data_IF_102415074229
#
_entry.id   IF_102415074229
#
_cell.length_a   1.000
_cell.length_b   1.000
_cell.length_c   1.000
_cell.angle_alpha   90.00
_cell.angle_beta   90.00
_cell.angle_gamma   90.00
#
_symmetry.space_group_name_H-M   'P 1'
#
loop_
_entity.id
_entity.type
_entity.pdbx_description
1 polymer ?
#
# COMPACT_ATOMS: atom_id res chain seq x y z
N UNK A 1 2.07 47.37 43.81
CA UNK A 1 3.20 46.57 42.36
C UNK A 1 3.07 45.11 42.92
N UNK A 2 2.04 44.59 42.41
CA UNK A 2 1.65 43.37 42.40
C UNK A 2 2.68 42.43 41.70
N UNK A 3 3.74 41.70 41.86
CA UNK A 3 4.31 40.53 41.01
C UNK A 3 3.54 39.63 40.88
N UNK A 4 2.51 38.97 39.64
CA UNK A 4 1.85 37.52 39.58
C UNK A 4 3.25 37.00 39.28
N UNK A 5 3.01 35.51 39.71
CA UNK A 5 4.11 34.38 39.71
C UNK A 5 4.49 33.97 38.23
N UNK A 6 5.67 34.19 37.61
CA UNK A 6 5.54 33.04 36.15
C UNK A 6 5.78 32.03 36.63
N UNK A 7 4.53 31.07 36.33
CA UNK A 7 4.13 29.47 36.70
C UNK A 7 5.88 29.20 35.26
N UNK A 8 6.35 28.69 36.05
CA UNK A 8 7.16 27.64 35.11
C UNK A 8 6.97 26.35 33.72
N UNK A 9 6.98 27.16 32.90
CA UNK A 9 6.44 26.12 31.62
C UNK A 9 7.39 25.18 31.09
N UNK A 10 8.12 24.59 32.63
CA UNK A 10 9.49 23.33 31.88
C UNK A 10 8.92 21.85 32.23
N UNK A 11 7.38 21.54 32.62
CA UNK A 11 6.92 20.03 32.49
C UNK A 11 6.06 19.75 31.50
N UNK A 12 5.70 20.29 30.17
CA UNK A 12 5.42 20.16 29.17
C UNK A 12 5.97 19.51 27.94
N UNK A 13 7.38 19.68 28.03
CA UNK A 13 8.53 18.92 27.33
C UNK A 13 8.88 17.34 27.25
N UNK A 14 8.72 16.80 28.32
CA UNK A 14 8.51 15.27 28.64
C UNK A 14 8.06 14.12 27.83
N UNK A 15 6.80 14.45 26.97
CA UNK A 15 5.57 13.47 26.17
C UNK A 15 6.16 13.45 24.72
N UNK A 16 6.85 14.51 24.38
CA UNK A 16 7.17 14.49 22.77
C UNK A 16 8.22 13.64 22.14
N UNK A 17 9.03 12.74 22.99
CA UNK A 17 10.70 12.14 22.54
C UNK A 17 10.07 10.47 23.05
N UNK A 18 9.28 9.91 22.60
CA UNK A 18 8.73 8.65 22.38
C UNK A 18 9.85 8.01 21.33
N UNK A 19 10.61 7.24 21.93
CA UNK A 19 12.16 6.97 20.79
C UNK A 19 11.82 6.16 19.74
N UNK A 20 11.87 6.63 19.06
CA UNK A 20 12.10 6.23 17.45
C UNK A 20 13.01 5.10 17.39
N UNK A 21 12.47 4.18 17.14
CA UNK A 21 13.58 2.69 16.83
C UNK A 21 14.31 2.18 15.62
N UNK A 22 15.27 2.34 15.06
CA UNK A 22 15.78 1.15 13.57
C UNK A 22 15.32 0.22 14.08
N UNK A 23 14.85 -0.58 12.19
CA UNK A 23 14.89 -1.33 12.26
C UNK A 23 14.89 -2.30 10.65
N UNK A 24 14.70 -3.01 10.21
CA UNK A 24 14.91 -3.11 8.52
C UNK A 24 13.53 -3.59 8.41
N UNK A 25 13.25 -3.34 6.97
CA UNK A 25 11.68 -3.99 6.69
C UNK A 25 11.46 -5.52 6.80
N UNK A 26 12.00 -6.54 6.79
CA UNK A 26 12.12 -7.63 7.44
C UNK A 26 12.00 -7.73 9.00
N UNK A 27 12.85 -6.92 9.44
CA UNK A 27 12.30 -7.16 10.80
C UNK A 27 11.02 -6.90 11.51
N UNK A 28 10.13 -6.15 10.93
CA UNK A 28 8.81 -5.64 10.95
C UNK A 28 7.48 -6.17 9.77
N UNK A 29 8.15 -7.11 8.96
CA UNK A 29 7.49 -7.92 8.59
C UNK A 29 7.56 -9.58 8.67
N UNK A 30 5.87 -10.12 8.91
CA UNK A 30 6.16 -11.56 8.90
C UNK A 30 6.55 -12.25 8.01
N UNK A 31 6.32 -11.69 6.39
CA UNK A 31 6.21 -12.28 5.39
C UNK A 31 6.71 -11.34 4.02
N UNK A 32 7.62 -11.30 3.64
CA UNK A 32 7.85 -10.24 2.50
C UNK A 32 8.09 -11.45 0.65
N UNK A 33 6.78 -11.40 -0.29
CA UNK A 33 7.04 -12.22 -1.31
C UNK A 33 6.39 -11.58 -2.32
N UNK A 34 6.47 -12.34 -3.34
CA UNK A 34 6.20 -12.12 -4.64
C UNK A 34 5.18 -13.30 -5.25
N UNK A 35 4.39 -13.01 -5.81
CA UNK A 35 3.21 -14.02 -6.11
C UNK A 35 3.82 -14.41 -7.67
N UNK A 36 3.14 -14.64 -8.58
CA UNK A 36 2.94 -15.34 -10.06
C UNK A 36 1.75 -15.37 -10.83
N UNK A 37 1.95 -15.44 -12.25
CA UNK A 37 1.13 -15.21 -13.70
C UNK A 37 0.73 -16.60 -14.02
N UNK A 38 -0.87 -17.04 -13.67
CA UNK A 38 -0.76 -18.44 -14.71
C UNK A 38 -0.97 -18.24 -16.39
N UNK A 39 -0.82 -19.05 -16.87
CA UNK A 39 0.15 -19.64 -18.39
C UNK A 39 -0.95 -18.74 -18.86
N UNK A 40 -1.07 -17.64 -19.71
CA UNK A 40 -1.89 -16.82 -20.91
C UNK A 40 -2.47 -18.03 -21.88
N UNK A 41 -1.32 -18.78 -21.94
CA UNK A 41 -2.19 -19.82 -22.90
C UNK A 41 -2.84 -20.83 -23.05
N UNK A 42 -3.72 -20.93 -21.68
CA UNK A 42 -4.60 -21.73 -20.69
C UNK A 42 -5.66 -20.79 -20.41
N UNK A 43 -6.67 -20.65 -21.20
CA UNK A 43 -7.99 -19.76 -21.01
C UNK A 43 -8.69 -19.81 -19.77
N UNK A 44 -8.68 -21.23 -19.69
CA UNK A 44 -9.27 -22.11 -18.68
C UNK A 44 -8.87 -21.61 -16.92
N UNK A 45 -7.59 -20.74 -16.97
CA UNK A 45 -6.89 -20.24 -15.82
C UNK A 45 -7.20 -18.86 -15.79
N UNK A 46 -8.85 -18.28 -16.39
CA UNK A 46 -8.40 -16.67 -16.68
C UNK A 46 -10.58 -17.18 -16.46
N UNK A 47 -10.52 -15.58 -15.86
CA UNK A 47 -11.90 -15.25 -15.92
C UNK A 47 -12.82 -15.83 -14.77
N UNK A 48 -12.54 -16.53 -13.69
CA UNK A 48 -13.07 -16.97 -12.73
C UNK A 48 -13.52 -16.13 -11.70
N UNK A 49 -13.61 -16.23 -10.66
CA UNK A 49 -14.39 -15.52 -9.85
C UNK A 49 -12.86 -15.09 -8.68
N UNK A 50 -11.99 -15.84 -8.98
CA UNK A 50 -10.66 -15.22 -7.77
C UNK A 50 -10.23 -14.02 -7.97
N UNK A 51 -9.68 -13.23 -7.34
CA UNK A 51 -9.17 -11.89 -7.50
C UNK A 51 -7.75 -12.37 -7.83
N UNK A 52 -7.11 -11.59 -8.35
CA UNK A 52 -5.72 -11.49 -9.23
C UNK A 52 -5.24 -10.25 -9.52
N UNK A 53 -4.40 -9.57 -9.07
CA UNK A 53 -3.98 -8.05 -8.85
C UNK A 53 -2.45 -8.33 -9.48
N UNK A 54 -2.46 -7.36 -10.86
CA UNK A 54 -1.45 -7.04 -11.69
C UNK A 54 -0.75 -5.84 -10.91
N UNK A 55 0.54 -5.69 -11.20
CA UNK A 55 1.39 -4.28 -11.26
C UNK A 55 0.97 -3.13 -11.53
N UNK A 56 -0.18 -3.43 -12.72
CA UNK A 56 -0.76 -2.04 -13.10
C UNK A 56 -1.66 -1.32 -12.14
N UNK A 57 -2.02 -2.38 -11.40
CA UNK A 57 -3.83 -1.66 -10.83
C UNK A 57 -3.30 -1.18 -8.95
N UNK A 58 -1.76 -1.10 -8.62
CA UNK A 58 -0.87 -0.84 -7.73
C UNK A 58 -1.03 1.32 -7.82
N UNK A 59 -1.58 1.50 -8.77
CA UNK A 59 -2.20 2.89 -8.65
C UNK A 59 -3.02 3.40 -8.01
N UNK A 60 -3.99 2.77 -7.46
CA UNK A 60 -4.70 2.46 -6.50
C UNK A 60 -4.69 2.92 -4.86
N UNK A 61 -4.79 3.65 -4.13
CA UNK A 61 -4.08 3.68 -3.05
C UNK A 61 -4.53 2.39 -1.99
N UNK A 62 -6.07 2.32 -2.30
CA UNK A 62 -6.62 0.87 -1.52
C UNK A 62 -7.03 0.05 -2.50
N UNK A 63 -6.97 -1.52 -2.56
CA UNK A 63 -7.64 -2.22 -3.31
C UNK A 63 -8.46 -2.88 -2.77
N UNK A 64 -9.38 -2.56 -3.57
CA UNK A 64 -10.93 -3.32 -2.93
C UNK A 64 -11.34 -4.44 -3.84
N UNK A 65 -11.06 -4.54 -5.42
CA UNK A 65 -11.40 -5.43 -6.10
C UNK A 65 -10.18 -5.47 -7.20
N UNK A 66 -10.06 -6.42 -7.89
CA UNK A 66 -9.60 -6.24 -9.46
C UNK A 66 -9.64 -6.56 -10.43
N UNK A 67 -9.20 -6.09 -11.86
CA UNK A 67 -9.53 -5.79 -12.84
C UNK A 67 -9.63 -7.67 -13.59
N UNK A 68 -8.40 -7.93 -13.16
CA UNK A 68 -8.28 -9.96 -13.71
C UNK A 68 -8.59 -10.43 -12.33
N UNK A 69 -9.31 -11.95 -12.86
CA UNK A 69 -9.93 -12.84 -12.04
C UNK A 69 -9.24 -14.05 -12.56
N UNK A 70 -8.90 -15.12 -11.40
CA UNK A 70 -8.40 -16.41 -12.26
C UNK A 70 -9.33 -17.78 -11.54
N UNK A 71 -9.19 -18.98 -11.99
CA UNK A 71 -9.97 -19.88 -11.58
C UNK A 71 -9.42 -20.69 -10.35
N UNK A 72 -9.85 -21.75 -9.86
CA UNK A 72 -8.78 -22.38 -8.88
C UNK A 72 -7.80 -23.36 -9.36
N UNK A 73 -8.41 -23.37 -10.95
CA UNK A 73 -7.10 -23.98 -11.40
C UNK A 73 -6.05 -23.70 -11.83
N UNK A 74 -6.51 -22.37 -12.38
CA UNK A 74 -5.51 -21.32 -12.47
C UNK A 74 -4.47 -20.90 -11.17
N UNK A 75 -5.02 -20.86 -9.92
CA UNK A 75 -4.40 -20.57 -8.81
C UNK A 75 -3.46 -22.35 -8.40
N UNK A 76 -3.87 -23.55 -8.98
CA UNK A 76 -3.37 -24.58 -8.03
C UNK A 76 -2.30 -25.24 -9.29
N UNK A 77 -2.19 -24.26 -10.83
CA UNK A 77 -1.19 -24.58 -11.94
C UNK A 77 0.10 -23.62 -11.86
N UNK A 78 0.04 -22.71 -11.08
CA UNK A 78 0.43 -21.44 -11.06
C UNK A 78 1.77 -21.08 -9.90
N UNK A 79 2.99 -20.61 -10.35
CA UNK A 79 3.30 -19.82 -8.67
C UNK A 79 2.65 -18.42 -8.13
N UNK A 80 1.43 -18.47 -8.87
CA UNK A 80 0.59 -17.48 -8.17
C UNK A 80 0.83 -17.83 -6.46
N UNK A 81 0.60 -16.53 -5.79
CA UNK A 81 0.07 -16.33 -4.10
C UNK A 81 -0.93 -15.43 -3.84
N UNK A 82 -1.56 -15.79 -2.95
CA UNK A 82 -2.12 -15.02 -2.46
C UNK A 82 -2.01 -14.16 -0.97
N UNK A 83 -2.26 -12.44 -1.11
CA UNK A 83 -1.73 -11.57 -0.57
C UNK A 83 -3.27 -11.59 0.74
N UNK A 84 -3.06 -11.44 1.72
CA UNK A 84 -4.27 -11.16 2.52
C UNK A 84 -4.72 -9.77 2.30
N UNK A 85 -6.03 -9.51 2.63
CA UNK A 85 -6.33 -8.22 3.37
C UNK A 85 -5.04 -7.73 4.80
N UNK A 86 -4.86 -6.56 4.49
CA UNK A 86 -3.71 -5.62 5.07
C UNK A 86 -2.34 -5.70 4.95
N UNK A 87 -2.47 -6.55 4.02
CA UNK A 87 -0.91 -6.28 3.37
C UNK A 87 -0.76 -5.02 2.41
N UNK A 88 0.72 -4.73 2.50
CA UNK A 88 0.95 -3.58 1.49
C UNK A 88 1.75 -4.13 0.40
N UNK A 89 1.22 -3.96 -0.77
CA UNK A 89 2.23 -4.21 -1.91
C UNK A 89 2.69 -3.39 -2.69
N UNK A 90 3.34 -3.77 -3.12
CA UNK A 90 4.48 -2.79 -4.28
C UNK A 90 5.09 -3.37 -5.63
N UNK A 91 4.31 -2.23 -6.66
CA UNK A 91 4.80 -2.96 -7.57
C UNK A 91 6.42 -2.83 -7.62
N UNK A 92 7.26 -3.65 -8.47
CA UNK A 92 8.55 -3.75 -8.54
C UNK A 92 8.98 -3.80 -9.87
N UNK A 93 7.95 -3.90 -10.98
CA UNK A 93 8.20 -3.59 -12.72
C UNK A 93 7.03 -2.67 -13.06
N UNK A 94 7.32 -2.50 -13.89
CA UNK A 94 6.58 -1.67 -14.89
C UNK A 94 7.06 -0.36 -15.68
N UNK A 95 6.33 0.20 -16.16
CA UNK A 95 6.70 1.47 -17.24
C UNK A 95 6.32 2.63 -16.63
N UNK A 96 6.58 4.05 -16.84
CA UNK A 96 5.95 5.11 -16.34
C UNK A 96 6.60 4.87 -14.58
N UNK A 97 5.13 5.63 -14.28
CA UNK A 97 4.97 5.81 -13.08
C UNK A 97 4.52 4.31 -12.14
N UNK A 98 4.35 3.52 -12.86
CA UNK A 98 4.30 1.73 -11.93
C UNK A 98 4.82 1.24 -10.99
N UNK A 99 6.10 1.40 -11.45
CA UNK A 99 7.37 0.86 -10.25
C UNK A 99 6.93 1.54 -9.35
N UNK A 100 7.66 1.30 -8.15
CA UNK A 100 7.63 1.74 -6.81
C UNK A 100 6.20 1.99 -6.14
N UNK A 101 5.04 1.74 -6.93
CA UNK A 101 3.84 2.37 -6.43
C UNK A 101 3.78 1.90 -5.02
N UNK A 102 3.05 2.07 -3.96
CA UNK A 102 2.21 0.85 -3.17
C UNK A 102 1.02 1.15 -3.12
N UNK A 103 0.31 0.09 -2.97
CA UNK A 103 -1.38 -0.13 -2.38
C UNK A 103 -1.63 -1.06 -1.42
N UNK A 104 -2.68 -0.49 -0.14
CA UNK A 104 -2.89 -1.29 0.75
C UNK A 104 -4.22 -2.38 0.44
N UNK A 105 -4.13 -3.44 1.39
CA UNK A 105 -5.13 -4.47 0.36
C UNK A 105 -6.27 -4.45 1.24
N UNK A 106 -7.27 -4.13 0.84
CA UNK A 106 -9.14 -4.08 1.63
C UNK A 106 -9.27 -5.71 1.26
N UNK A 107 -8.45 -6.37 0.18
CA UNK A 107 -9.58 -7.75 0.17
C UNK A 107 -8.33 -8.41 0.08
N UNK A 108 -8.67 -9.78 0.17
CA UNK A 108 -7.47 -10.96 -0.16
C UNK A 108 -7.72 -11.07 -2.30
N UNK A 109 -5.97 -11.32 -2.16
CA UNK A 109 -6.14 -11.43 -3.66
C UNK A 109 -4.68 -12.02 -3.67
N UNK A 110 -4.93 -12.76 -5.48
CA UNK A 110 -3.38 -13.19 -5.39
C UNK A 110 -2.75 -12.48 -6.68
N UNK A 111 -1.17 -12.19 -7.09
CA UNK A 111 -0.91 -11.29 -7.24
C UNK A 111 0.29 -11.81 -8.28
N UNK A 112 0.75 -11.01 -9.29
CA UNK A 112 1.88 -11.93 -10.01
C UNK A 112 3.10 -11.29 -9.61
N UNK A 113 4.02 -11.52 -10.42
CA UNK A 113 5.71 -11.64 -10.12
C UNK A 113 6.09 -10.07 -10.07
N UNK A 114 5.39 -9.72 -10.73
CA UNK A 114 5.64 -7.85 -10.62
C UNK A 114 5.58 -7.18 -9.29
N UNK A 115 4.09 -7.83 -8.47
CA UNK A 115 3.88 -7.26 -7.39
C UNK A 115 4.83 -8.11 -5.90
N UNK A 116 4.90 -7.30 -4.66
CA UNK A 116 5.70 -7.64 -3.95
C UNK A 116 4.66 -7.64 -2.91
N UNK A 117 4.40 -8.37 -2.22
CA UNK A 117 3.63 -7.88 -0.67
C UNK A 117 4.25 -8.35 0.44
N UNK A 118 4.16 -7.60 1.36
CA UNK A 118 4.35 -6.99 2.64
C UNK A 118 3.81 -7.11 3.89
N UNK A 119 3.46 -8.23 4.80
CA UNK A 119 2.82 -8.67 5.49
C UNK A 119 3.07 -8.28 7.20
N UNK A 120 2.58 -7.44 7.24
CA UNK A 120 2.76 -6.20 8.61
C UNK A 120 3.23 -7.56 9.93
N UNK A 121 3.84 -7.38 10.83
CA UNK A 121 4.40 -8.12 11.98
C UNK A 121 3.78 -7.31 13.21
N UNK A 122 2.24 -7.29 12.85
CA UNK A 122 1.42 -7.03 13.98
C UNK A 122 2.03 -6.31 15.35
N UNK A 123 2.58 -7.24 16.05
CA UNK A 123 3.23 -6.79 17.30
C UNK A 123 4.14 -5.42 17.34
N UNK A 124 5.21 -5.12 15.97
CA UNK A 124 6.06 -4.18 15.50
C UNK A 124 5.56 -2.94 14.72
N UNK A 125 4.47 -3.32 14.46
CA UNK A 125 4.05 -2.51 13.47
C UNK A 125 2.94 -2.13 12.92
N UNK A 126 1.81 -1.50 13.01
CA UNK A 126 0.48 -1.45 12.59
C UNK A 126 0.30 -1.45 10.68
N UNK A 127 -0.40 -2.18 10.37
CA UNK A 127 -0.53 -2.47 8.91
C UNK A 127 -1.09 -1.28 8.03
N UNK A 128 -1.68 -0.56 8.31
CA UNK A 128 -2.15 1.13 7.92
C UNK A 128 -0.73 1.82 8.06
N UNK A 129 0.02 1.36 9.14
CA UNK A 129 1.44 2.53 9.14
C UNK A 129 2.34 2.31 8.32
N UNK A 130 2.55 0.57 8.07
CA UNK A 130 3.70 -0.07 7.10
C UNK A 130 3.00 0.83 5.54
N UNK A 131 1.81 0.50 5.09
CA UNK A 131 1.57 1.48 4.27
C UNK A 131 1.91 2.64 3.93
N UNK A 132 1.73 3.57 4.79
CA UNK A 132 1.67 5.01 4.86
C UNK A 132 3.61 5.41 4.83
N UNK A 133 3.64 4.43 5.41
CA UNK A 133 5.35 4.63 5.70
C UNK A 133 5.89 4.47 4.01
N UNK A 134 5.82 2.92 3.52
CA UNK A 134 6.13 2.66 2.45
C UNK A 134 5.67 3.36 0.87
N UNK A 135 4.42 3.74 1.21
CA UNK A 135 3.84 4.42 0.09
C UNK A 135 4.73 5.96 -0.39
N UNK A 136 5.01 6.89 0.87
CA UNK A 136 5.81 7.88 1.02
C UNK A 136 7.22 7.92 0.88
N UNK A 137 7.42 6.60 0.51
CA UNK A 137 8.72 6.11 -0.36
C UNK A 137 9.17 5.49 -1.80
N UNK A 138 8.35 6.44 -2.12
CA UNK A 138 7.90 6.58 -3.70
C UNK A 138 9.50 6.86 -4.73
N UNK A 139 10.01 7.37 -4.45
CA UNK A 139 11.12 7.86 -4.88
C UNK A 139 12.65 7.38 -4.49
N UNK A 140 12.36 7.13 -3.40
CA UNK A 140 13.29 5.54 -3.25
C UNK A 140 13.49 4.87 -3.99
N UNK A 141 11.99 3.80 -3.68
CA UNK A 141 11.94 3.09 -4.84
C UNK A 141 11.99 3.15 -6.11
N UNK A 142 11.74 4.30 -6.76
CA UNK A 142 12.55 4.61 -7.94
C UNK A 142 13.63 4.50 -8.12
N UNK A 143 14.74 5.16 -7.26
CA UNK A 143 16.08 5.47 -7.57
C UNK A 143 17.01 3.95 -6.90
N UNK A 144 16.37 2.66 -6.34
CA UNK A 144 16.73 1.69 -5.72
C UNK A 144 16.60 0.87 -7.28
N UNK A 145 15.56 1.05 -7.83
CA UNK A 145 15.55 -0.01 -9.10
C UNK A 145 15.58 0.44 -10.19
N UNK A 146 16.27 2.04 -10.41
CA UNK A 146 17.01 2.33 -11.55
C UNK A 146 18.67 1.81 -11.51
N UNK A 147 19.29 1.79 -10.01
CA UNK A 147 20.46 0.97 -10.10
C UNK A 147 21.08 -0.50 -10.47
N UNK A 148 20.05 -1.21 -10.56
CA UNK A 148 20.11 -2.51 -10.37
C UNK A 148 19.80 -3.33 -11.70
N UNK A 149 19.85 -2.87 -12.37
CA UNK A 149 20.06 -3.53 -14.27
C UNK A 149 18.89 -2.72 -15.15
N UNK A 150 19.75 -3.28 -16.57
CA UNK A 150 19.44 -2.71 -17.50
C UNK A 150 17.92 -2.31 -18.06
N UNK A 151 16.94 -3.05 -17.11
CA UNK A 151 15.28 -3.49 -16.97
C UNK A 151 15.14 -3.04 -15.85
N UNK A 152 15.46 -2.15 -15.07
CA UNK A 152 15.02 -1.90 -13.83
C UNK A 152 14.10 -2.83 -13.11
N UNK A 153 14.38 -3.10 -12.04
CA UNK A 153 13.56 -3.39 -10.94
C UNK A 153 13.53 -3.32 -9.26
N UNK A 154 12.67 -3.34 -8.63
CA UNK A 154 12.70 -3.42 -7.21
C UNK A 154 12.89 -4.71 -7.03
N UNK A 155 13.86 -5.46 -6.35
CA UNK A 155 14.43 -6.61 -5.34
C UNK A 155 13.56 -6.81 -4.21
N UNK A 156 13.01 -7.92 -3.97
CA UNK A 156 12.54 -8.43 -3.02
C UNK A 156 13.59 -8.19 -1.36
N UNK A 157 14.75 -8.60 -1.83
CA UNK A 157 16.50 -8.67 -1.34
C UNK A 157 16.41 -7.45 -1.17
N UNK A 158 16.25 -6.52 -1.84
CA UNK A 158 16.72 -4.87 -1.76
C UNK A 158 15.57 -4.34 -0.75
N UNK A 159 14.09 -4.28 -0.47
CA UNK A 159 13.44 -4.06 0.22
C UNK A 159 13.65 -4.98 1.27
N UNK A 160 14.29 -5.94 1.71
CA UNK A 160 14.21 -6.46 3.07
C UNK A 160 15.06 -5.82 4.14
N UNK A 161 16.24 -4.93 3.14
CA UNK A 161 17.02 -4.82 3.69
C UNK A 161 16.93 -2.83 4.34
N UNK A 162 15.91 -2.83 3.71
CA UNK A 162 15.20 -1.22 3.67
C UNK A 162 15.39 -0.80 5.49
N UNK A 163 15.87 0.39 5.48
CA UNK A 163 15.94 0.90 7.29
C UNK A 163 14.55 1.74 7.09
N UNK A 164 13.62 1.42 8.42
CA UNK A 164 12.58 1.67 8.82
C UNK A 164 12.65 2.28 9.93
N UNK A 165 12.33 3.42 10.03
CA UNK A 165 12.08 4.23 11.48
C UNK A 165 10.91 4.39 12.38
N UNK A 166 10.83 3.57 13.35
CA UNK A 166 9.15 3.24 13.93
C UNK A 166 9.13 3.95 15.18
N UNK A 167 7.82 5.02 15.31
CA UNK A 167 7.72 5.36 16.49
C UNK A 167 7.00 4.16 17.45
N UNK A 168 6.51 4.37 18.38
CA UNK A 168 5.57 3.51 19.57
C UNK A 168 4.54 3.41 18.98
N UNK A 169 3.49 2.33 19.36
CA UNK A 169 2.45 2.14 18.55
C UNK A 169 1.38 2.93 18.72
N UNK A 170 0.97 3.74 20.04
CA UNK A 170 0.41 4.47 20.19
C UNK A 170 0.56 5.74 19.59
N UNK A 171 1.85 6.29 18.38
CA UNK A 171 2.37 7.40 17.74
C UNK A 171 1.88 6.83 16.26
N UNK A 172 2.21 5.54 16.53
CA UNK A 172 1.78 4.92 14.83
C UNK A 172 0.31 5.18 14.78
N UNK A 173 -0.87 4.63 15.73
CA UNK A 173 -1.97 4.94 15.67
C UNK A 173 -2.60 6.27 15.50
N UNK A 174 -2.06 6.98 15.97
CA UNK A 174 -1.99 9.08 16.07
C UNK A 174 -1.82 9.31 14.49
N UNK A 175 -0.92 8.71 14.15
CA UNK A 175 -0.79 9.42 12.22
C UNK A 175 -1.88 8.43 12.08
N UNK A 176 -1.89 7.15 11.93
CA UNK A 176 -2.94 6.46 10.65
C UNK A 176 -4.36 7.10 11.07
N UNK A 177 -4.56 7.67 12.29
CA UNK A 177 -6.16 8.06 12.38
C UNK A 177 -6.12 9.48 11.58
N UNK A 178 -5.04 10.06 11.60
CA UNK A 178 -5.00 12.07 10.73
C UNK A 178 -4.80 11.22 9.16
N UNK A 179 -3.72 10.30 8.69
CA UNK A 179 -3.77 9.84 6.92
C UNK A 179 -5.22 9.27 6.83
N UNK A 180 -5.42 8.33 7.40
CA UNK A 180 -6.57 7.48 6.92
C UNK A 180 -8.06 8.22 6.77
N UNK A 181 -7.76 9.73 7.70
CA UNK A 181 -9.36 10.45 7.91
C UNK A 181 -9.38 11.31 6.36
N UNK A 182 -8.33 11.58 5.80
CA UNK A 182 -7.59 12.12 4.74
C UNK A 182 -8.23 11.73 3.56
N UNK A 183 -7.45 10.25 3.27
CA UNK A 183 -7.66 9.56 2.28
C UNK A 183 -9.23 8.91 1.95
N UNK A 184 -9.84 8.80 3.75
CA UNK A 184 -10.96 8.40 2.75
C UNK A 184 -12.27 9.89 2.68
N UNK A 185 -11.33 10.80 3.37
CA UNK A 185 -12.70 11.98 2.78
C UNK A 185 -11.77 12.27 1.27
N UNK A 186 -10.93 11.89 0.57
CA UNK A 186 -11.02 12.14 -0.77
C UNK A 186 -11.19 10.92 -1.48
N UNK A 187 -11.50 9.70 -0.85
CA UNK A 187 -12.56 8.80 -1.63
C UNK A 187 -14.37 8.96 -1.32
N UNK A 188 -14.43 9.75 -0.39
CA UNK A 188 -15.82 9.81 -0.74
C UNK A 188 -15.99 10.99 -1.51
N UNK A 189 -15.34 12.15 -1.53
CA UNK A 189 -15.01 13.42 -2.46
C UNK A 189 -15.54 12.82 -4.20
N UNK A 190 -14.20 11.46 -4.32
CA UNK A 190 -14.46 10.76 -5.48
C UNK A 190 -15.51 9.94 -5.90
N UNK A 191 -16.18 9.52 -5.26
CA UNK A 191 -17.37 9.24 -5.18
C UNK A 191 -18.64 10.11 -5.66
N UNK A 192 -18.61 11.44 -4.96
CA UNK A 192 -19.62 12.32 -5.12
C UNK A 192 -19.41 12.89 -6.63
N UNK A 193 -17.93 13.40 -6.57
CA UNK A 193 -17.70 13.69 -8.20
C UNK A 193 -18.72 13.17 -9.11
N UNK A 194 -17.75 11.67 -9.29
CA UNK A 194 -18.18 10.93 -10.31
C UNK A 194 -20.16 10.62 -10.17
N UNK A 195 -20.66 10.69 -9.06
CA UNK A 195 -22.00 10.12 -9.16
C UNK A 195 -22.14 11.87 -9.53
N UNK A 196 -22.30 13.05 -9.28
CA UNK A 196 -22.58 14.19 -10.01
C UNK A 196 -22.64 14.38 -11.71
N UNK A 197 -21.08 13.77 -12.07
CA UNK A 197 -20.25 13.78 -13.28
C UNK A 197 -21.97 12.86 -14.07
N UNK A 198 -22.27 11.39 -13.51
CA UNK A 198 -23.51 11.08 -14.04
C UNK A 198 -24.82 11.50 -14.20
N UNK A 199 -25.07 12.03 -13.25
CA UNK A 199 -26.51 12.81 -13.42
C UNK A 199 -26.40 13.56 -14.40
N UNK A 200 -25.20 14.93 -14.79
CA UNK A 200 -25.13 15.50 -15.37
C UNK A 200 -25.03 15.33 -16.77
N UNK A 201 -24.31 14.29 -16.97
CA UNK A 201 -24.81 13.53 -18.03
C UNK A 201 -25.74 13.35 -18.41
N UNK A 202 -26.97 12.25 -17.61
CA UNK A 202 -28.15 11.81 -17.91
C UNK A 202 -29.34 12.94 -18.16
N UNK A 203 -28.98 14.30 -17.44
CA UNK A 203 -29.62 15.41 -17.91
C UNK A 203 -29.41 15.85 -19.07
N UNK A 204 -28.64 16.15 -19.52
CA UNK A 204 -27.79 16.65 -20.95
C UNK A 204 -28.78 15.62 -21.54
N UNK A 205 -28.28 14.71 -21.59
CA UNK A 205 -28.74 13.08 -22.83
C UNK A 205 -30.35 13.42 -22.94
N UNK A 206 -31.23 13.77 -21.69
CA UNK A 206 -32.28 13.76 -21.33
C UNK A 206 -32.83 15.53 -22.03
N UNK A 207 -32.06 16.23 -22.92
CA UNK A 207 -32.34 17.34 -23.11
C UNK A 207 -32.24 17.09 -24.64
N UNK A 208 -31.39 16.38 -25.32
CA UNK A 208 -30.70 16.23 -26.47
C UNK A 208 -30.50 15.14 -27.25
#
# INVERSE_FOLDING_TARGET
MLRLPIENTSDKKGEIMAEWKNYTLEEVCERIYSGGTPSTKHEEYWNGDIKWLSSGETSQRFVYDTERKITQEGVENSSTKLATKGCTVIATAGQGYTRGQASFLMTDTYMNQSVIACKANENVILPLYLYYNLDSRYEEFRLLSDGTSTRGGLSGWILKRMEIKLPPKSSQKKIIDILYSIDRKIEENKAINNNLEQQAQAIFKSWF
#
